data_IF_628938551282
#
_entry.id   IF_628938551282
#
_cell.length_a   1.000
_cell.length_b   1.000
_cell.length_c   1.000
_cell.angle_alpha   90.00
_cell.angle_beta   90.00
_cell.angle_gamma   90.00
#
_symmetry.space_group_name_H-M   'P 1'
#
loop_
_entity.id
_entity.type
_entity.pdbx_description
1 polymer ?
#
# COMPACT_ATOMS: atom_id res chain seq x y z
N UNK A 1 -59.64 8.68 -39.69
CA UNK A 1 -59.80 10.11 -38.96
C UNK A 1 -60.46 10.70 -37.51
N UNK A 2 -60.07 9.73 -36.66
CA UNK A 2 -60.83 9.49 -35.28
C UNK A 2 -61.05 10.85 -34.73
N UNK A 3 -62.34 11.20 -34.17
CA UNK A 3 -62.57 12.16 -33.35
C UNK A 3 -62.33 12.11 -31.83
N UNK A 4 -62.26 12.89 -30.99
CA UNK A 4 -62.05 12.77 -29.58
C UNK A 4 -62.98 12.11 -28.78
N UNK A 5 -63.28 11.16 -28.13
CA UNK A 5 -64.07 11.30 -26.41
C UNK A 5 -63.41 10.71 -25.29
N UNK A 6 -63.17 11.60 -24.56
CA UNK A 6 -62.93 11.19 -23.36
C UNK A 6 -64.18 10.43 -22.89
N UNK A 7 -64.21 9.44 -22.19
CA UNK A 7 -64.99 8.75 -20.78
C UNK A 7 -63.77 7.80 -19.75
N UNK A 8 -63.85 8.16 -19.17
CA UNK A 8 -63.59 7.77 -17.53
C UNK A 8 -65.11 6.73 -17.25
N UNK A 9 -65.05 5.91 -16.25
CA UNK A 9 -65.10 6.12 -15.18
C UNK A 9 -63.77 4.82 -14.06
N UNK A 10 -63.66 5.71 -12.88
CA UNK A 10 -63.17 5.04 -11.83
C UNK A 10 -63.90 3.66 -11.42
N UNK A 11 -62.23 3.11 -11.05
CA UNK A 11 -62.41 2.35 -10.15
C UNK A 11 -60.65 2.26 -8.77
N UNK A 12 -61.17 2.84 -7.70
CA UNK A 12 -60.43 2.69 -6.30
C UNK A 12 -59.80 1.14 -6.42
N UNK A 13 -58.59 0.81 -6.12
CA UNK A 13 -58.33 -0.13 -6.06
C UNK A 13 -56.76 0.16 -5.38
N UNK A 14 -56.96 0.33 -3.92
CA UNK A 14 -55.40 0.48 -3.25
C UNK A 14 -54.83 -1.77 -2.78
N UNK A 15 -53.40 -1.40 -3.76
CA UNK A 15 -52.55 -2.57 -2.82
C UNK A 15 -51.40 -2.65 -3.08
N UNK A 16 -50.66 -1.68 -2.53
CA UNK A 16 -49.16 -1.22 -2.55
C UNK A 16 -48.71 -2.25 -1.28
N UNK A 17 -48.36 -3.64 -1.78
CA UNK A 17 -47.49 -4.09 -0.47
C UNK A 17 -46.21 -3.37 -0.54
N UNK A 18 -46.24 -2.55 -0.20
CA UNK A 18 -44.42 -2.33 0.57
C UNK A 18 -43.99 -2.85 1.64
N UNK A 19 -43.10 -4.09 1.03
CA UNK A 19 -42.21 -4.68 2.03
C UNK A 19 -40.73 -3.79 2.57
N UNK A 20 -41.55 -3.29 3.72
CA UNK A 20 -40.53 -1.98 4.27
C UNK A 20 -39.00 -3.05 4.47
N UNK A 21 -38.07 -2.50 4.19
CA UNK A 21 -36.90 -2.89 3.96
C UNK A 21 -36.17 -1.58 5.23
N UNK A 22 -35.82 -2.15 6.42
CA UNK A 22 -35.38 -1.44 7.54
C UNK A 22 -34.14 -0.69 6.63
N UNK A 23 -34.12 0.50 6.38
CA UNK A 23 -33.01 1.60 6.08
C UNK A 23 -32.89 1.69 7.79
N UNK A 24 -31.75 0.97 7.59
CA UNK A 24 -30.69 0.95 8.60
C UNK A 24 -30.13 2.38 7.95
N UNK A 25 -30.41 3.90 8.77
CA UNK A 25 -30.07 4.55 8.51
C UNK A 25 -28.42 4.67 9.30
N UNK A 26 -27.28 4.35 8.95
CA UNK A 26 -25.82 3.93 9.64
C UNK A 26 -25.88 5.79 9.80
N UNK A 27 -25.99 6.39 10.70
CA UNK A 27 -25.31 8.11 10.72
C UNK A 27 -23.92 8.27 10.42
N UNK A 28 -23.52 8.37 9.30
CA UNK A 28 -21.96 8.48 9.32
C UNK A 28 -21.74 9.84 9.50
N UNK A 29 -21.72 9.99 10.47
CA UNK A 29 -20.84 11.58 11.00
C UNK A 29 -19.31 11.36 9.33
N UNK A 30 -19.63 12.28 8.98
CA UNK A 30 -18.67 12.30 8.01
C UNK A 30 -18.02 13.76 8.89
N UNK A 31 -16.99 12.86 10.22
CA UNK A 31 -16.07 14.04 10.34
C UNK A 31 -15.20 14.61 9.40
N UNK A 32 -15.13 15.53 9.23
CA UNK A 32 -14.28 16.52 8.66
C UNK A 32 -13.23 16.08 8.55
N UNK A 33 -12.48 15.63 7.23
CA UNK A 33 -10.92 15.27 7.41
C UNK A 33 -10.03 16.56 7.89
N UNK A 34 -9.54 16.47 9.08
CA UNK A 34 -9.23 17.89 9.15
C UNK A 34 -7.77 17.93 9.02
N UNK A 35 -7.63 18.84 7.94
CA UNK A 35 -6.65 19.57 7.20
C UNK A 35 -5.48 19.11 7.26
N UNK A 36 -4.56 18.08 6.10
CA UNK A 36 -3.07 18.26 5.88
C UNK A 36 -1.97 18.94 7.21
N UNK A 37 -1.96 18.07 7.67
CA UNK A 37 -0.68 18.10 8.89
C UNK A 37 0.31 17.92 8.24
N UNK A 38 0.98 19.75 7.92
CA UNK A 38 1.54 20.45 7.13
C UNK A 38 2.99 19.91 7.73
N UNK A 39 3.95 19.21 7.10
CA UNK A 39 5.23 19.36 7.73
C UNK A 39 5.93 20.15 8.23
N UNK A 40 6.41 20.59 9.18
CA UNK A 40 7.21 21.63 9.65
C UNK A 40 8.34 22.38 8.80
N UNK A 41 8.23 22.97 8.75
CA UNK A 41 9.06 24.10 7.44
C UNK A 41 10.75 23.61 8.20
N UNK A 42 11.67 23.56 6.64
CA UNK A 42 12.63 23.09 7.29
C UNK A 42 13.43 24.19 7.58
N UNK A 43 14.38 24.05 8.67
CA UNK A 43 14.99 25.05 9.39
C UNK A 43 16.26 25.88 8.30
N UNK A 44 16.48 26.71 8.73
CA UNK A 44 17.42 28.01 8.09
C UNK A 44 18.34 27.81 8.66
N UNK A 45 20.05 27.61 8.13
CA UNK A 45 20.93 27.89 8.91
C UNK A 45 21.80 29.19 8.26
N UNK A 46 22.21 29.61 9.72
CA UNK A 46 22.88 30.96 8.76
C UNK A 46 24.57 30.47 7.98
N UNK A 47 24.87 31.36 7.17
CA UNK A 47 26.07 30.30 5.95
C UNK A 47 26.80 30.80 6.81
N UNK A 48 27.16 31.80 7.97
CA UNK A 48 28.43 31.85 8.32
C UNK A 48 28.78 30.54 9.15
N UNK A 49 27.81 30.00 9.42
CA UNK A 49 28.45 29.05 10.72
C UNK A 49 28.59 27.40 9.79
N UNK A 50 28.72 27.37 8.11
CA UNK A 50 28.87 26.92 7.51
C UNK A 50 29.74 26.83 7.10
N UNK A 51 30.97 26.08 6.81
CA UNK A 51 32.47 25.97 6.41
C UNK A 51 32.08 24.73 5.35
N UNK A 52 32.15 25.47 4.20
CA UNK A 52 32.61 24.40 2.75
C UNK A 52 33.98 24.08 2.48
N UNK A 53 33.84 22.83 2.05
CA UNK A 53 35.61 22.23 1.38
C UNK A 53 34.50 21.52 0.03
N UNK A 54 35.16 21.62 -1.41
CA UNK A 54 34.98 21.04 -2.35
C UNK A 54 36.53 19.62 -2.68
N UNK A 55 35.60 18.42 -2.81
CA UNK A 55 36.35 17.34 -2.95
C UNK A 55 36.45 16.83 -4.17
N UNK A 56 37.51 15.78 -4.77
CA UNK A 56 37.14 14.78 -5.60
C UNK A 56 36.20 13.87 -5.32
N UNK A 57 35.12 13.39 -6.09
CA UNK A 57 34.89 12.06 -5.88
C UNK A 57 35.08 10.97 -5.74
N UNK A 58 34.60 9.64 -4.70
CA UNK A 58 35.57 8.44 -4.46
C UNK A 58 34.40 7.27 -5.34
N UNK A 59 35.42 6.79 -5.57
CA UNK A 59 34.66 5.28 -5.86
C UNK A 59 35.10 4.70 -7.44
N UNK A 60 35.28 3.48 -7.82
CA UNK A 60 34.91 3.45 -9.38
C UNK A 60 34.09 3.85 -10.28
N UNK A 61 34.68 4.63 -10.87
CA UNK A 61 34.37 6.21 -11.42
C UNK A 61 34.78 6.51 -12.97
N UNK A 62 33.92 7.24 -13.60
CA UNK A 62 34.73 7.76 -15.25
C UNK A 62 35.58 8.73 -14.87
N UNK A 63 36.08 9.64 -15.62
CA UNK A 63 36.81 10.87 -15.72
C UNK A 63 36.53 11.56 -14.86
N UNK A 64 35.05 11.72 -15.22
CA UNK A 64 34.11 13.24 -14.24
C UNK A 64 34.36 13.11 -13.10
N UNK A 65 34.54 11.82 -12.20
CA UNK A 65 34.29 11.36 -10.78
C UNK A 65 35.76 12.11 -10.07
N UNK A 66 37.11 11.42 -11.23
CA UNK A 66 38.27 11.23 -10.60
C UNK A 66 38.97 12.77 -10.88
N UNK A 67 38.87 13.52 -12.23
CA UNK A 67 39.17 15.00 -12.28
C UNK A 67 38.46 16.16 -11.90
N UNK A 68 37.06 16.09 -11.55
CA UNK A 68 36.70 17.02 -11.52
C UNK A 68 36.35 17.38 -9.90
N UNK A 69 36.00 18.37 -9.10
CA UNK A 69 35.94 18.66 -7.82
C UNK A 69 34.76 18.96 -7.73
N UNK A 70 33.63 17.98 -7.57
CA UNK A 70 32.16 17.60 -7.40
C UNK A 70 31.34 17.78 -6.22
N UNK A 71 32.21 16.77 -5.52
CA UNK A 71 31.97 16.36 -4.06
C UNK A 71 32.28 17.52 -3.46
N UNK A 72 31.15 17.68 -1.74
CA UNK A 72 31.00 18.93 -1.25
C UNK A 72 30.90 18.50 -0.12
N UNK A 73 31.37 18.51 0.73
CA UNK A 73 31.99 18.19 2.49
C UNK A 73 31.29 19.69 3.12
N UNK A 74 30.28 20.02 3.29
CA UNK A 74 30.27 20.86 4.69
C UNK A 74 30.46 20.80 6.09
N UNK A 75 30.84 21.58 6.81
CA UNK A 75 30.71 21.70 8.17
C UNK A 75 30.06 22.47 9.09
N UNK A 76 28.98 22.37 9.99
CA UNK A 76 28.30 22.79 11.12
C UNK A 76 29.60 23.48 12.13
N UNK A 77 30.25 24.70 12.14
CA UNK A 77 31.24 25.28 13.56
C UNK A 77 30.59 24.76 15.03
N UNK A 78 29.35 25.18 15.21
CA UNK A 78 28.88 24.75 16.71
C UNK A 78 28.46 23.99 16.71
N UNK A 79 27.77 22.98 16.08
CA UNK A 79 27.49 21.69 16.59
C UNK A 79 28.88 20.35 16.56
N UNK A 80 29.78 20.59 15.25
CA UNK A 80 30.72 19.57 14.90
C UNK A 80 30.16 18.80 13.88
N UNK A 81 28.77 19.17 13.17
CA UNK A 81 28.33 17.88 12.49
C UNK A 81 29.05 18.09 10.88
N UNK A 82 29.48 17.19 10.60
CA UNK A 82 29.92 16.75 9.21
C UNK A 82 29.20 16.47 7.81
N UNK A 83 28.88 17.18 6.71
CA UNK A 83 28.28 16.37 5.74
C UNK A 83 29.33 16.15 4.59
N UNK A 84 29.15 14.88 3.96
CA UNK A 84 29.38 14.26 2.36
C UNK A 84 28.72 14.24 1.42
N UNK A 85 28.50 14.52 0.69
CA UNK A 85 27.33 14.58 -0.84
C UNK A 85 27.79 14.67 -1.92
N UNK A 86 27.98 13.33 -2.40
CA UNK A 86 28.07 13.05 -4.07
C UNK A 86 27.15 12.67 -4.59
N UNK A 87 26.12 13.28 -5.02
CA UNK A 87 24.89 12.33 -5.22
C UNK A 87 24.67 12.97 -7.21
N UNK A 88 25.28 13.95 -7.87
CA UNK A 88 25.03 14.41 -9.26
C UNK A 88 26.45 14.85 -9.27
N UNK A 89 26.41 14.85 -10.33
CA UNK A 89 27.73 15.81 -11.35
C UNK A 89 27.80 17.36 -11.28
N UNK A 90 26.87 17.64 -10.61
CA UNK A 90 27.19 19.11 -10.66
C UNK A 90 27.28 19.76 -9.51
N UNK A 91 28.27 20.67 -8.87
CA UNK A 91 28.58 21.45 -7.80
C UNK A 91 27.24 21.69 -7.31
N UNK A 92 26.48 22.56 -7.79
CA UNK A 92 25.66 23.44 -7.22
C UNK A 92 24.51 22.58 -6.87
N UNK A 93 24.35 21.38 -7.34
CA UNK A 93 23.30 20.65 -6.95
C UNK A 93 23.65 20.14 -5.77
N UNK A 94 25.05 19.29 -5.94
CA UNK A 94 25.32 18.89 -4.51
C UNK A 94 25.85 19.59 -3.38
N UNK A 95 26.10 21.01 -3.24
CA UNK A 95 25.96 22.02 -2.51
C UNK A 95 24.64 21.94 -1.57
N UNK A 96 23.57 22.19 -2.80
CA UNK A 96 22.02 22.45 -1.93
C UNK A 96 21.45 20.95 -1.42
N UNK A 97 22.00 20.05 -1.67
CA UNK A 97 21.61 18.46 -1.10
C UNK A 97 21.89 18.61 0.23
N UNK A 98 23.81 18.99 0.39
CA UNK A 98 24.66 19.00 1.46
C UNK A 98 23.91 20.23 2.42
N UNK A 99 23.40 20.83 2.28
CA UNK A 99 22.62 22.25 2.98
C UNK A 99 21.54 21.11 3.59
N UNK A 100 20.54 21.03 2.45
CA UNK A 100 19.42 19.71 3.32
C UNK A 100 19.72 18.81 4.08
N UNK A 101 20.63 18.03 3.86
CA UNK A 101 20.80 16.89 4.60
C UNK A 101 21.22 17.52 6.02
N UNK A 102 22.11 18.55 6.06
CA UNK A 102 22.82 19.00 7.31
C UNK A 102 21.70 19.66 7.91
N UNK A 103 21.10 20.50 7.17
CA UNK A 103 20.25 21.22 8.19
C UNK A 103 19.14 19.97 8.95
N UNK A 104 18.31 19.31 7.95
CA UNK A 104 18.16 17.96 8.86
C UNK A 104 18.90 17.27 9.82
N UNK A 105 19.75 16.91 9.52
CA UNK A 105 20.78 16.44 11.25
C UNK A 105 20.70 17.47 12.22
N UNK A 106 20.97 18.86 11.78
CA UNK A 106 20.67 19.82 13.09
C UNK A 106 19.69 19.63 13.73
N UNK A 107 18.39 19.71 13.20
CA UNK A 107 17.07 19.52 13.65
C UNK A 107 17.37 18.28 14.34
N UNK A 108 17.66 17.17 13.59
CA UNK A 108 17.22 15.84 14.34
C UNK A 108 18.01 16.06 15.96
N UNK A 109 19.15 16.73 15.85
CA UNK A 109 19.86 16.64 17.20
C UNK A 109 19.01 17.72 18.47
N UNK A 110 18.37 18.39 17.61
CA UNK A 110 18.10 19.78 18.39
C UNK A 110 16.69 19.46 19.10
N UNK A 111 15.61 18.28 17.65
CA UNK A 111 14.26 18.36 18.58
C UNK A 111 14.15 16.61 18.44
N UNK A 112 14.96 16.00 18.36
CA UNK A 112 15.35 14.73 18.50
C UNK A 112 13.58 13.69 17.43
N UNK A 113 13.05 13.41 18.46
CA UNK A 113 11.39 12.70 18.15
C UNK A 113 10.43 13.88 17.54
N UNK A 114 10.42 14.87 17.48
CA UNK A 114 9.85 15.82 16.82
C UNK A 114 10.06 16.96 15.49
N UNK A 115 11.53 15.88 15.38
CA UNK A 115 12.23 16.06 14.23
C UNK A 115 11.11 15.72 12.76
N UNK A 116 11.83 16.75 12.20
CA UNK A 116 10.80 16.39 10.42
C UNK A 116 11.24 15.22 9.80
N UNK A 117 12.50 14.59 9.89
CA UNK A 117 12.76 13.04 10.02
C UNK A 117 12.29 12.37 10.28
N UNK A 118 11.88 12.21 12.02
CA UNK A 118 11.34 11.52 12.49
C UNK A 118 9.92 11.41 12.52
N UNK A 119 8.67 12.19 12.28
CA UNK A 119 7.56 12.68 11.62
C UNK A 119 7.22 11.61 10.84
N UNK A 120 8.17 11.88 9.28
CA UNK A 120 8.37 11.36 8.30
C UNK A 120 8.05 9.86 8.00
N UNK A 121 9.20 10.00 9.11
CA UNK A 121 9.55 8.05 9.42
C UNK A 121 9.12 7.75 10.07
N UNK A 122 8.19 7.95 11.19
CA UNK A 122 7.15 7.79 11.85
C UNK A 122 5.75 7.40 10.96
N UNK A 123 5.76 8.26 9.62
CA UNK A 123 4.29 8.18 8.85
C UNK A 123 4.31 6.95 7.73
N UNK A 124 5.96 7.12 7.74
CA UNK A 124 6.28 5.49 6.73
C UNK A 124 6.04 4.45 6.95
N UNK A 125 6.82 4.35 8.63
CA UNK A 125 6.28 3.07 9.32
C UNK A 125 4.83 2.71 9.47
N UNK A 126 3.86 3.70 9.76
CA UNK A 126 2.42 3.62 9.96
C UNK A 126 2.14 2.69 8.26
N UNK A 127 2.58 3.69 7.27
CA UNK A 127 1.83 3.30 6.05
C UNK A 127 2.41 1.85 5.57
N UNK A 128 3.74 1.06 6.00
CA UNK A 128 4.24 -0.03 5.55
C UNK A 128 3.52 -0.68 6.71
N UNK A 129 3.42 -0.54 7.63
CA UNK A 129 2.47 -1.53 8.69
C UNK A 129 1.14 -1.49 8.09
N UNK A 130 0.29 -0.62 7.33
CA UNK A 130 -1.10 -1.00 7.17
C UNK A 130 -0.73 -1.52 5.67
N UNK A 131 -0.16 -1.64 4.57
CA UNK A 131 0.17 -2.36 3.66
C UNK A 131 0.27 -3.98 3.69
N UNK A 132 1.66 -4.08 4.86
CA UNK A 132 1.89 -5.28 4.94
C UNK A 132 0.02 -6.26 6.17
N UNK A 133 -0.27 -5.38 6.70
CA UNK A 133 -1.73 -5.70 7.35
C UNK A 133 -2.54 -6.27 6.01
N UNK A 134 -2.58 -5.63 5.16
CA UNK A 134 -3.24 -5.82 4.35
C UNK A 134 -2.72 -7.14 3.01
N UNK A 135 -1.72 -7.02 3.13
CA UNK A 135 -0.92 -8.36 2.19
C UNK A 135 -1.37 -9.42 2.98
N UNK A 136 -0.87 -9.33 4.36
CA UNK A 136 -1.39 -10.54 4.92
C UNK A 136 -2.61 -11.25 5.33
N UNK A 137 -3.36 -10.83 5.15
CA UNK A 137 -4.86 -10.78 4.93
C UNK A 137 -4.98 -11.38 3.63
N UNK A 138 -4.51 -10.89 2.61
CA UNK A 138 -4.83 -11.27 1.22
C UNK A 138 -4.19 -12.60 0.88
N UNK A 139 -3.25 -12.82 1.22
CA UNK A 139 -2.37 -14.18 1.11
C UNK A 139 -2.80 -15.26 2.13
N UNK A 140 -3.17 -14.79 3.36
CA UNK A 140 -4.42 -15.73 4.64
C UNK A 140 -5.72 -16.24 3.86
N UNK A 141 -6.07 -15.18 2.67
CA UNK A 141 -7.60 -15.79 2.26
C UNK A 141 -7.10 -16.44 1.08
N UNK A 142 -6.26 -16.11 -0.03
CA UNK A 142 -5.71 -17.17 -0.51
C UNK A 142 -4.89 -18.71 -0.24
N UNK A 143 -4.13 -18.57 0.83
CA UNK A 143 -4.23 -20.21 1.35
C UNK A 143 -5.15 -21.03 1.84
N UNK A 144 -6.21 -20.17 2.26
CA UNK A 144 -7.13 -21.01 3.21
C UNK A 144 -8.44 -21.50 2.03
N UNK A 145 -8.03 -20.68 0.48
CA UNK A 145 -8.87 -20.88 -0.70
C UNK A 145 -8.46 -22.12 -1.38
N UNK A 146 -6.89 -21.88 -1.12
CA UNK A 146 -6.27 -23.36 -1.84
C UNK A 146 -6.15 -24.23 -0.76
N UNK A 147 -6.21 -24.47 0.10
CA UNK A 147 -6.24 -25.54 1.11
C UNK A 147 -8.30 -25.72 0.98
N UNK A 148 -9.02 -25.23 1.20
CA UNK A 148 -10.16 -25.37 0.87
C UNK A 148 -10.49 -26.11 -0.43
N UNK A 149 -10.19 -25.20 -1.43
CA UNK A 149 -9.85 -26.41 -3.32
C UNK A 149 -9.29 -27.78 -3.17
N UNK A 150 -7.96 -27.65 -2.64
CA UNK A 150 -7.59 -29.28 -2.53
C UNK A 150 -8.58 -30.01 -1.66
N UNK A 151 -8.94 -29.82 -0.32
CA UNK A 151 -10.13 -30.69 0.42
C UNK A 151 -11.45 -31.09 -0.96
N UNK A 152 -11.55 -29.96 -1.53
CA UNK A 152 -12.56 -30.53 -2.76
C UNK A 152 -12.51 -31.28 -3.46
N UNK A 153 -11.16 -31.13 -3.99
CA UNK A 153 -10.73 -31.73 -5.25
C UNK A 153 -10.39 -33.73 -4.81
N UNK A 154 -9.54 -33.79 -3.74
CA UNK A 154 -9.69 -34.68 -2.76
C UNK A 154 -10.51 -35.68 -2.58
N UNK A 155 -12.06 -34.94 -1.80
CA UNK A 155 -13.18 -35.19 -1.73
C UNK A 155 -13.69 -36.11 -3.11
N UNK A 156 -13.76 -34.69 -4.12
CA UNK A 156 -13.99 -35.17 -5.59
C UNK A 156 -13.77 -36.64 -6.07
N UNK A 157 -12.17 -36.70 -6.00
CA UNK A 157 -11.31 -37.95 -6.02
C UNK A 157 -12.16 -39.14 -5.48
N UNK A 158 -12.38 -39.37 -4.29
CA UNK A 158 -12.81 -40.37 -3.27
C UNK A 158 -14.12 -41.05 -4.07
N UNK A 159 -15.00 -40.42 -4.22
CA UNK A 159 -16.05 -40.62 -4.45
C UNK A 159 -16.49 -40.71 -6.13
N UNK A 160 -15.20 -40.84 -7.09
CA UNK A 160 -15.14 -41.58 -8.40
C UNK A 160 -14.51 -42.57 -7.64
N UNK A 161 -13.50 -42.62 -6.69
CA UNK A 161 -12.81 -44.26 -6.49
C UNK A 161 -14.00 -45.55 -5.83
N UNK A 162 -15.25 -44.36 -5.01
CA UNK A 162 -16.14 -45.16 -4.69
C UNK A 162 -17.15 -45.92 -5.90
N UNK A 163 -17.71 -45.29 -6.88
CA UNK A 163 -18.11 -45.37 -7.91
C UNK A 163 -17.98 -46.10 -8.36
N UNK A 164 -16.24 -46.20 -8.94
CA UNK A 164 -15.68 -48.00 -9.82
C UNK A 164 -16.03 -48.57 -8.98
N UNK A 165 -15.30 -48.78 -7.78
CA UNK A 165 -15.19 -50.01 -6.96
C UNK A 165 -16.69 -50.94 -7.02
N UNK A 166 -17.79 -49.83 -6.98
CA UNK A 166 -19.24 -50.70 -6.77
C UNK A 166 -19.70 -50.84 -8.38
N UNK A 167 -19.09 -50.05 -8.84
CA UNK A 167 -19.08 -51.19 -10.96
C UNK A 167 -18.70 -52.14 -11.11
N UNK A 168 -17.43 -52.39 -10.55
CA UNK A 168 -16.67 -54.32 -10.54
C UNK A 168 -17.11 -54.92 -9.72
N UNK A 169 -17.47 -54.02 -8.81
CA UNK A 169 -18.65 -55.36 -7.78
C UNK A 169 -19.93 -55.74 -8.51
N UNK A 170 -20.36 -55.18 -8.89
CA UNK A 170 -21.66 -55.24 -10.25
C UNK A 170 -21.27 -56.02 -11.15
N UNK A 171 -20.19 -55.57 -11.99
CA UNK A 171 -19.49 -56.62 -13.37
C UNK A 171 -19.48 -58.05 -12.50
N UNK A 172 -18.62 -58.29 -11.24
CA UNK A 172 -18.28 -59.60 -11.19
C UNK A 172 -19.34 -60.32 -10.67
N UNK A 173 -20.36 -59.80 -9.83
CA UNK A 173 -21.81 -60.50 -9.49
C UNK A 173 -22.19 -60.93 -10.45
N UNK A 174 -22.09 -59.90 -11.58
CA UNK A 174 -23.00 -60.27 -13.13
C UNK A 174 -22.22 -61.98 -13.86
N UNK A 175 -21.12 -61.79 -13.81
CA UNK A 175 -20.17 -62.94 -14.28
C UNK A 175 -21.09 -63.99 -13.51
N UNK A 176 -20.43 -63.98 -12.69
CA UNK A 176 -20.79 -65.50 -11.45
C UNK A 176 -22.13 -65.98 -11.44
N UNK A 177 -23.24 -64.94 -12.26
CA UNK A 177 -24.89 -65.47 -12.05
C UNK A 177 -25.07 -66.18 -13.57
N UNK A 178 -24.29 -65.88 -14.56
CA UNK A 178 -24.48 -66.26 -15.80
C UNK A 178 -23.92 -67.76 -16.35
N UNK A 179 -22.71 -67.82 -15.48
CA UNK A 179 -21.91 -69.24 -15.62
C UNK A 179 -22.94 -70.56 -15.13
N UNK A 180 -24.18 -70.61 -15.01
CA UNK A 180 -25.00 -71.38 -14.46
C UNK A 180 -25.76 -72.35 -15.57
#
# INVERSE_FOLDING_TARGET
>A
MRKDWFKTPSAIYTACRCTSRPQSTSFFSTWPALAVKQLPPRPKLDDKDITGSYLKGTGPGGQKINKTNSAVQLIHKPTGIVVKSQATRSRSQNQKIAKEILAAKVEALEKGEQSREAIKNALKKKRKASSMKKKRRKYRALEEAKQGQQVEDDVEEEEVEDKVDYEEELKTAATVTTTR
#
